data_IF_203724557299
#
_entry.id   IF_203724557299
#
_cell.length_a   1.000
_cell.length_b   1.000
_cell.length_c   1.000
_cell.angle_alpha   90.00
_cell.angle_beta   90.00
_cell.angle_gamma   90.00
#
_symmetry.space_group_name_H-M   'P 1'
#
loop_
_entity.id
_entity.type
_entity.pdbx_description
1 polymer ?
#
# COMPACT_ATOMS: atom_id res chain seq x y z
N UNK A 1 6.92 -5.08 -18.29
CA UNK A 1 5.22 -4.01 -17.54
C UNK A 1 5.23 -3.12 -16.43
N UNK A 2 6.12 -2.29 -16.86
CA UNK A 2 5.96 -0.90 -15.88
C UNK A 2 4.63 -0.54 -15.45
N UNK A 3 3.93 -1.16 -14.17
CA UNK A 3 3.16 -0.14 -13.32
C UNK A 3 4.21 0.52 -12.40
N UNK A 4 4.57 1.69 -12.66
CA UNK A 4 5.25 2.62 -11.87
C UNK A 4 4.03 3.62 -11.47
N UNK A 5 3.02 3.14 -11.52
CA UNK A 5 2.19 4.41 -10.35
C UNK A 5 2.61 3.81 -8.96
N UNK A 6 3.05 4.96 -8.02
CA UNK A 6 2.68 4.87 -6.71
C UNK A 6 1.29 4.97 -6.37
N UNK A 7 0.92 4.09 -5.26
CA UNK A 7 -0.54 4.24 -4.73
C UNK A 7 -0.18 5.43 -3.77
N UNK A 8 -1.22 6.60 -3.89
CA UNK A 8 -1.60 7.80 -3.41
C UNK A 8 -1.39 7.03 -1.74
N UNK A 9 -0.81 8.11 -0.93
CA UNK A 9 -0.87 8.15 0.56
C UNK A 9 -3.05 7.63 1.23
N UNK A 10 -3.66 8.21 0.64
CA UNK A 10 -4.85 8.23 0.71
C UNK A 10 -4.72 6.81 0.29
N UNK A 11 -5.10 6.17 -0.63
CA UNK A 11 -5.16 4.69 -1.00
C UNK A 11 -4.64 3.92 -0.41
N UNK A 12 -3.25 3.95 0.36
CA UNK A 12 -2.15 3.27 1.26
C UNK A 12 -3.02 3.59 2.59
N UNK A 13 -4.06 4.65 2.89
CA UNK A 13 -4.26 5.00 4.25
C UNK A 13 -5.81 3.72 4.26
N UNK A 14 -6.38 4.32 3.37
CA UNK A 14 -7.71 3.20 2.80
C UNK A 14 -7.29 1.76 3.14
N UNK A 15 -6.69 1.08 2.50
CA UNK A 15 -6.13 0.11 2.91
C UNK A 15 -6.59 -0.74 4.17
N UNK A 16 -5.26 0.25 4.84
CA UNK A 16 -4.93 -0.15 6.66
C UNK A 16 -6.24 0.16 7.38
N UNK A 17 -7.21 0.86 7.16
CA UNK A 17 -8.32 0.99 7.69
C UNK A 17 -9.24 0.23 7.38
N UNK A 18 -9.70 -0.36 5.83
CA UNK A 18 -10.38 -1.57 5.90
C UNK A 18 -9.21 -2.94 6.61
N UNK A 19 -8.17 -3.02 6.47
CA UNK A 19 -7.52 -4.21 7.49
C UNK A 19 -8.01 -4.05 8.98
N UNK A 20 -7.78 -2.88 9.29
CA UNK A 20 -8.26 -2.70 10.80
C UNK A 20 -9.60 -2.99 11.39
N UNK A 21 -10.13 -2.73 10.37
CA UNK A 21 -11.63 -2.95 10.48
C UNK A 21 -12.20 -4.80 10.13
N UNK A 22 -10.99 -5.76 9.91
CA UNK A 22 -11.08 -6.96 9.93
C UNK A 22 -11.29 -7.56 8.47
N UNK A 23 -11.61 -7.17 7.32
CA UNK A 23 -11.51 -7.13 6.68
C UNK A 23 -10.82 -8.16 5.74
N UNK A 24 -10.81 -9.02 4.65
CA UNK A 24 -10.11 -9.92 4.04
C UNK A 24 -9.73 -9.33 3.21
N UNK A 25 -8.39 -9.73 2.60
CA UNK A 25 -7.68 -8.91 1.56
C UNK A 25 -8.07 -8.93 0.03
N UNK A 26 -9.00 -9.68 0.09
CA UNK A 26 -9.45 -10.27 -1.31
C UNK A 26 -10.77 -9.12 -1.44
N UNK A 27 -11.22 -9.26 -0.14
CA UNK A 27 -12.28 -8.38 -0.22
C UNK A 27 -11.56 -6.19 -0.60
N UNK A 28 -10.78 -6.24 0.43
CA UNK A 28 -10.14 -5.08 -0.20
C UNK A 28 -9.49 -4.79 -1.07
N UNK A 29 -9.09 -5.81 -2.16
CA UNK A 29 -8.81 -5.79 -3.41
C UNK A 29 -10.08 -5.19 -4.61
N UNK A 30 -11.22 -6.19 -4.08
CA UNK A 30 -12.26 -6.15 -4.85
C UNK A 30 -12.89 -4.60 -4.96
N UNK A 31 -12.82 -3.90 -3.08
CA UNK A 31 -13.49 -2.79 -3.07
C UNK A 31 -12.46 -1.58 -3.58
N UNK A 32 -11.43 -1.46 -3.60
CA UNK A 32 -10.20 -0.76 -4.24
C UNK A 32 -10.05 -1.07 -5.57
N UNK A 33 -10.00 -2.15 -6.12
CA UNK A 33 -9.64 -2.81 -7.61
C UNK A 33 -8.64 -2.83 -7.55
N UNK A 34 -7.94 -2.65 -6.77
CA UNK A 34 -6.11 -2.90 -6.43
C UNK A 34 -6.09 -4.15 -6.21
N UNK A 35 -4.90 -4.46 -6.98
CA UNK A 35 -3.58 -6.11 -7.41
C UNK A 35 -4.15 -6.54 -5.54
N UNK A 36 -4.39 -7.69 -5.29
CA UNK A 36 -4.20 -8.53 -3.89
C UNK A 36 -2.52 -8.38 -3.33
N UNK A 37 -1.57 -8.53 -4.63
CA UNK A 37 0.22 -8.45 -3.93
C UNK A 37 0.07 -6.87 -3.52
N UNK A 38 -0.43 -5.80 -4.22
CA UNK A 38 -0.03 -4.69 -3.70
C UNK A 38 -0.77 -4.16 -2.04
N UNK A 39 -2.04 -4.98 -1.83
CA UNK A 39 -2.90 -5.03 -0.63
C UNK A 39 -1.92 -5.58 0.37
N UNK A 40 -1.37 -6.96 -0.20
CA UNK A 40 -0.46 -7.50 0.83
C UNK A 40 0.75 -6.64 1.30
N UNK A 41 1.00 -5.88 0.26
CA UNK A 41 3.01 -5.59 0.22
C UNK A 41 2.83 -4.01 1.36
N UNK A 42 1.75 -3.37 0.93
CA UNK A 42 1.18 -2.23 1.71
C UNK A 42 0.95 -2.86 3.54
N UNK A 43 0.16 -4.03 3.60
CA UNK A 43 0.04 -3.97 4.60
C UNK A 43 1.41 -4.75 5.43
N UNK A 44 2.14 -5.77 5.42
CA UNK A 44 3.48 -6.11 5.51
C UNK A 44 4.40 -4.97 5.63
N UNK A 45 4.17 -4.06 4.73
CA UNK A 45 5.11 -2.70 5.01
C UNK A 45 4.70 -1.74 6.20
N UNK A 46 3.32 -1.45 6.33
CA UNK A 46 2.90 -0.99 7.66
C UNK A 46 2.73 -2.09 8.98
N UNK A 47 2.66 -3.11 8.84
CA UNK A 47 3.54 -4.21 9.96
C UNK A 47 4.77 -3.75 10.30
N UNK A 48 5.77 -3.43 9.42
CA UNK A 48 7.11 -3.59 9.69
C UNK A 48 7.51 -2.57 10.01
N UNK A 49 7.05 -1.19 9.23
CA UNK A 49 7.64 0.15 9.63
C UNK A 49 6.34 1.01 10.29
N UNK A 50 5.13 0.62 10.94
CA UNK A 50 3.94 1.57 11.06
C UNK A 50 3.88 2.66 10.29
N UNK A 51 4.45 3.14 9.04
CA UNK A 51 4.18 4.07 8.43
C UNK A 51 3.43 3.64 7.22
N UNK A 52 2.15 4.56 7.11
CA UNK A 52 1.43 4.59 5.85
C UNK A 52 1.76 5.66 4.35
N UNK A 53 3.07 6.13 4.99
CA UNK A 53 3.28 7.09 3.56
C UNK A 53 4.57 6.08 2.84
N UNK A 54 4.63 6.09 1.35
CA UNK A 54 5.51 5.69 0.61
C UNK A 54 6.66 6.54 1.24
N UNK A 55 7.91 5.97 1.89
CA UNK A 55 8.74 6.55 1.80
C UNK A 55 9.81 6.50 0.88
N UNK A 56 10.63 7.75 0.45
CA UNK A 56 11.40 8.28 -0.43
C UNK A 56 12.15 6.47 -0.67
N UNK A 57 12.64 6.14 -1.91
CA UNK A 57 13.46 5.35 -2.42
C UNK A 57 14.82 6.13 -2.19
N UNK A 58 15.59 5.07 -1.42
CA UNK A 58 16.99 5.81 -0.93
C UNK A 58 18.06 5.29 -2.41
N UNK A 59 17.72 6.16 -3.33
CA UNK A 59 18.40 6.28 -4.25
C UNK A 59 19.47 7.45 -4.81
N UNK A 60 20.08 7.52 -5.90
CA UNK A 60 21.41 8.16 -6.07
C UNK A 60 20.71 10.01 -5.73
N UNK A 61 21.17 10.54 -4.89
CA UNK A 61 20.90 12.40 -5.20
C UNK A 61 20.62 13.20 -5.84
N UNK A 62 19.45 13.49 -6.13
CA UNK A 62 19.14 14.38 -7.37
C UNK A 62 20.30 15.38 -7.14
N UNK A 63 21.76 15.92 -7.85
CA UNK A 63 22.48 16.83 -8.44
C UNK A 63 21.43 18.04 -8.57
#
# INVERSE_FOLDING_TARGET
MARTEELSDFQRGTVIGCHLSNKSVRHISALLELPRSTVSAVIVKWKRLGVTTAQPRSGRPHK
#
